data_IF_668833856298
#
_entry.id   IF_668833856298
#
_cell.length_a   1.000
_cell.length_b   1.000
_cell.length_c   1.000
_cell.angle_alpha   90.00
_cell.angle_beta   90.00
_cell.angle_gamma   90.00
#
_symmetry.space_group_name_H-M   'P 1'
#
loop_
_entity.id
_entity.type
_entity.pdbx_description
1 polymer ?
#
# COMPACT_ATOMS: atom_id res chain seq x y z
N UNK A 1 1.93 15.68 47.05
CA UNK A 1 2.05 16.13 45.80
C UNK A 1 3.65 15.99 45.73
N UNK A 2 3.65 14.95 44.67
CA UNK A 2 4.99 14.53 44.02
C UNK A 2 5.66 15.77 43.52
N UNK A 3 6.43 16.46 43.74
CA UNK A 3 7.31 17.37 43.06
C UNK A 3 8.27 17.15 41.64
N UNK A 4 6.76 17.11 41.02
CA UNK A 4 7.36 16.55 39.73
C UNK A 4 8.29 17.01 38.53
N UNK A 5 9.62 17.31 38.91
CA UNK A 5 10.56 17.90 38.18
C UNK A 5 10.46 16.58 36.79
N UNK A 6 10.02 17.16 35.47
CA UNK A 6 9.75 16.51 34.30
C UNK A 6 11.00 15.39 34.07
N UNK A 7 10.14 14.49 34.15
CA UNK A 7 11.08 13.03 33.00
C UNK A 7 11.52 13.41 31.63
N UNK A 8 10.60 13.82 30.99
CA UNK A 8 10.95 13.99 29.64
C UNK A 8 10.53 15.55 29.22
N UNK A 9 11.05 15.62 28.07
CA UNK A 9 11.48 16.65 27.15
C UNK A 9 11.42 16.33 25.78
N UNK A 10 10.52 17.50 24.88
CA UNK A 10 10.86 17.37 23.69
C UNK A 10 10.99 18.65 22.83
N UNK A 11 11.69 18.62 21.86
CA UNK A 11 11.97 20.32 21.28
C UNK A 11 12.99 20.07 20.31
N UNK A 12 13.22 21.30 19.87
CA UNK A 12 14.42 21.09 18.81
C UNK A 12 15.87 21.77 19.30
N UNK A 13 16.79 20.77 19.07
CA UNK A 13 17.93 20.85 19.73
C UNK A 13 19.13 21.09 18.71
N UNK A 14 19.91 21.62 18.67
CA UNK A 14 21.03 22.09 17.58
C UNK A 14 22.36 21.47 18.36
N UNK A 15 23.09 20.59 17.67
CA UNK A 15 24.85 19.97 17.77
C UNK A 15 25.28 20.28 17.09
N UNK A 16 26.58 21.23 16.74
CA UNK A 16 27.52 21.26 15.91
C UNK A 16 27.27 21.74 14.70
N UNK A 17 25.81 22.42 14.49
CA UNK A 17 25.62 23.17 13.40
C UNK A 17 24.10 22.86 12.76
N UNK A 18 23.87 21.13 13.25
CA UNK A 18 22.45 20.34 12.56
C UNK A 18 21.77 20.94 13.64
N UNK A 19 20.57 20.83 13.33
CA UNK A 19 19.30 21.17 13.67
C UNK A 19 18.61 19.79 14.13
N UNK A 20 17.87 19.39 15.11
CA UNK A 20 17.24 18.19 14.90
C UNK A 20 15.83 18.35 15.91
N UNK A 21 14.71 17.69 16.04
CA UNK A 21 14.16 17.44 17.02
C UNK A 21 14.01 16.27 17.97
N UNK A 22 14.11 16.45 18.88
CA UNK A 22 14.24 15.59 20.19
C UNK A 22 13.67 15.46 20.94
N UNK A 23 13.29 14.03 21.37
CA UNK A 23 13.06 13.82 22.76
C UNK A 23 13.63 13.03 23.73
N UNK A 24 13.83 13.54 24.91
CA UNK A 24 14.95 13.31 25.34
C UNK A 24 14.25 13.16 27.02
N UNK A 25 14.68 11.56 27.38
CA UNK A 25 14.02 11.31 28.98
C UNK A 25 15.68 10.89 29.99
N UNK A 26 14.82 10.72 31.30
CA UNK A 26 15.84 10.43 32.47
C UNK A 26 15.26 9.97 33.22
N UNK A 27 15.89 9.03 34.39
CA UNK A 27 15.74 7.78 35.25
C UNK A 27 14.98 8.80 36.73
N UNK A 28 15.56 10.08 36.77
CA UNK A 28 15.24 10.49 38.20
C UNK A 28 15.06 12.14 37.68
N UNK A 29 14.38 12.88 38.64
CA UNK A 29 14.78 14.26 38.80
C UNK A 29 15.94 15.23 38.56
N UNK A 30 16.69 14.60 38.73
CA UNK A 30 18.38 14.96 39.30
C UNK A 30 19.43 14.46 38.03
N UNK A 31 18.97 13.12 37.35
CA UNK A 31 19.57 12.87 36.32
C UNK A 31 20.11 13.85 35.09
N UNK A 32 21.03 13.74 34.39
CA UNK A 32 20.81 14.44 33.16
C UNK A 32 19.89 13.96 32.03
N UNK A 33 19.38 15.03 31.15
CA UNK A 33 18.82 14.21 29.99
C UNK A 33 19.17 12.99 28.72
N UNK A 34 19.26 11.70 28.78
CA UNK A 34 19.40 11.04 27.49
C UNK A 34 18.59 11.75 26.43
N UNK A 35 19.04 12.09 25.28
CA UNK A 35 18.20 11.42 23.97
C UNK A 35 17.80 10.52 23.91
N UNK A 36 16.77 9.89 23.29
CA UNK A 36 15.77 8.74 23.02
C UNK A 36 15.15 8.76 21.60
N UNK A 37 14.76 9.71 21.22
CA UNK A 37 14.91 9.73 19.61
C UNK A 37 15.88 11.58 19.07
N UNK A 38 16.23 11.37 17.97
CA UNK A 38 16.66 12.44 17.26
C UNK A 38 16.24 12.02 15.99
N UNK A 39 15.45 13.62 15.14
CA UNK A 39 14.63 13.77 14.02
C UNK A 39 15.45 14.71 13.55
N UNK A 40 16.28 14.35 11.80
CA UNK A 40 16.97 15.42 11.67
C UNK A 40 15.60 15.77 10.48
N UNK A 41 16.02 17.08 10.09
CA UNK A 41 15.14 18.23 9.37
C UNK A 41 15.12 17.03 7.95
N UNK A 42 14.35 17.15 7.44
CA UNK A 42 13.82 16.43 5.95
C UNK A 42 13.76 14.88 5.95
N UNK A 43 13.53 14.33 7.57
CA UNK A 43 13.37 12.93 7.83
C UNK A 43 11.83 12.55 7.70
N UNK A 44 11.26 11.56 7.40
CA UNK A 44 10.38 11.51 7.75
C UNK A 44 10.00 10.20 8.70
N UNK A 45 9.20 10.58 9.92
CA UNK A 45 8.78 9.86 11.07
C UNK A 45 7.59 8.85 10.35
N UNK A 46 7.89 7.14 10.44
CA UNK A 46 6.45 6.40 10.26
C UNK A 46 6.11 6.15 11.59
N UNK A 47 4.96 6.19 11.17
CA UNK A 47 4.07 6.02 12.15
C UNK A 47 2.86 5.35 11.34
N UNK A 48 1.91 4.78 12.69
CA UNK A 48 0.50 3.99 12.07
C UNK A 48 -0.19 4.81 11.31
N UNK A 49 -0.38 5.90 11.23
CA UNK A 49 -0.60 6.77 10.00
C UNK A 49 0.01 6.84 8.62
N UNK A 50 1.10 5.84 8.22
CA UNK A 50 1.42 6.57 7.49
C UNK A 50 2.78 5.19 6.61
N UNK A 51 2.12 3.93 7.83
CA UNK A 51 3.14 2.96 7.51
C UNK A 51 2.11 1.87 7.09
N UNK A 52 2.42 1.17 6.51
CA UNK A 52 1.29 -0.07 6.12
C UNK A 52 2.44 -1.48 7.21
N UNK A 53 1.40 -2.60 7.50
CA UNK A 53 2.30 -3.71 8.11
C UNK A 53 2.26 -4.78 7.35
N UNK A 54 3.36 -5.55 6.22
CA UNK A 54 3.37 -6.56 6.04
C UNK A 54 2.66 -8.04 6.61
N UNK A 55 2.74 -9.00 5.73
CA UNK A 55 2.41 -9.81 6.71
C UNK A 55 3.20 -10.64 7.76
N UNK A 56 4.54 -10.49 6.98
CA UNK A 56 5.72 -10.82 8.00
C UNK A 56 6.27 -9.85 8.91
N UNK A 57 5.61 -8.95 9.50
CA UNK A 57 5.54 -7.58 10.04
C UNK A 57 6.19 -6.40 9.68
N UNK A 58 7.19 -6.48 8.38
CA UNK A 58 7.81 -5.04 7.99
C UNK A 58 6.69 -4.58 7.98
N UNK A 59 7.58 -2.86 8.30
CA UNK A 59 7.05 -1.48 8.31
C UNK A 59 7.40 -1.23 6.73
N UNK A 60 6.41 -0.76 6.07
CA UNK A 60 6.74 -0.08 5.23
C UNK A 60 5.58 1.51 4.73
N UNK A 61 6.57 2.28 3.95
CA UNK A 61 4.92 3.11 3.41
C UNK A 61 4.13 3.14 2.90
N UNK A 62 3.32 3.62 3.83
CA UNK A 62 1.69 3.21 3.25
C UNK A 62 1.53 4.32 1.75
N UNK A 63 1.00 3.51 1.02
CA UNK A 63 0.91 3.63 -0.89
C UNK A 63 -0.29 3.32 -1.05
N UNK A 64 -0.93 4.11 -1.72
CA UNK A 64 -2.45 3.48 -2.35
C UNK A 64 -2.18 1.82 -2.99
N UNK A 65 -2.83 1.36 -2.46
CA UNK A 65 -3.01 0.38 -3.29
C UNK A 65 -4.89 -0.53 -3.51
N UNK A 66 -5.32 -0.44 -4.60
CA UNK A 66 -6.38 -1.17 -4.64
C UNK A 66 -6.48 -3.08 -4.73
N UNK A 67 -7.56 -3.62 -4.27
CA UNK A 67 -7.84 -5.24 -4.63
C UNK A 67 -8.92 -5.49 -5.05
N UNK A 68 -8.56 -6.15 -6.02
CA UNK A 68 -9.63 -6.67 -6.82
C UNK A 68 -9.73 -7.86 -6.36
N UNK A 69 -11.69 -8.16 -6.82
CA UNK A 69 -12.24 -9.54 -6.44
C UNK A 69 -13.00 -9.37 -7.53
N UNK A 70 -13.67 -10.77 -8.12
CA UNK A 70 -14.97 -10.59 -9.19
C UNK A 70 -16.28 -9.74 -8.22
N UNK A 71 -16.53 -10.27 -6.82
CA UNK A 71 -17.49 -9.70 -6.83
C UNK A 71 -17.45 -9.50 -4.98
N UNK A 72 -18.02 -8.70 -4.23
CA UNK A 72 -18.51 -8.73 -2.88
C UNK A 72 -19.38 -9.85 -2.46
N UNK A 73 -19.68 -10.50 -3.39
CA UNK A 73 -21.24 -11.38 -2.67
C UNK A 73 -20.78 -12.69 -3.10
N UNK A 74 -19.34 -12.87 -3.59
CA UNK A 74 -18.73 -13.82 -3.57
C UNK A 74 -17.39 -14.37 -3.21
N UNK A 75 -16.89 -13.50 -3.10
CA UNK A 75 -15.72 -12.93 -2.29
C UNK A 75 -15.38 -14.14 -0.76
N UNK A 76 -15.16 -14.61 -0.18
CA UNK A 76 -14.65 -15.98 0.42
C UNK A 76 -13.46 -15.29 1.55
N UNK A 77 -12.69 -14.49 1.34
CA UNK A 77 -11.59 -13.75 2.04
C UNK A 77 -12.46 -12.69 3.44
N UNK A 78 -12.09 -12.93 4.16
CA UNK A 78 -12.62 -11.95 5.55
C UNK A 78 -11.83 -10.61 5.61
N UNK A 79 -10.49 -11.25 5.47
CA UNK A 79 -9.37 -10.18 5.33
C UNK A 79 -9.03 -9.04 4.24
N UNK A 80 -10.34 -9.66 3.38
CA UNK A 80 -10.01 -8.41 2.20
C UNK A 80 -10.26 -6.85 2.73
N UNK A 81 -10.71 -6.45 3.22
CA UNK A 81 -11.47 -5.59 3.91
C UNK A 81 -10.45 -5.18 5.11
N UNK A 82 -9.79 -5.64 5.69
CA UNK A 82 -9.10 -5.59 7.01
C UNK A 82 -7.93 -4.23 6.87
N UNK A 83 -7.55 -3.75 7.47
CA UNK A 83 -6.38 -2.76 7.67
C UNK A 83 -6.63 -1.33 6.88
N UNK A 84 -7.71 -0.57 6.93
CA UNK A 84 -8.81 0.86 6.46
C UNK A 84 -8.86 0.83 4.83
N UNK A 85 -9.06 -1.17 4.43
CA UNK A 85 -9.77 -1.34 3.02
C UNK A 85 -11.18 -1.35 3.20
N UNK A 86 -11.42 -0.01 2.38
CA UNK A 86 -12.96 -0.04 2.16
C UNK A 86 -13.50 -0.32 0.88
N UNK A 87 -14.27 -1.09 0.91
CA UNK A 87 -15.31 -1.52 -0.49
C UNK A 87 -15.73 -0.59 -1.54
N UNK A 88 -15.09 -0.43 -3.00
CA UNK A 88 -15.14 0.62 -3.42
C UNK A 88 -15.49 -0.30 -4.97
N UNK A 89 -16.56 -1.12 -4.91
CA UNK A 89 -17.17 -1.74 -5.96
C UNK A 89 -16.81 -2.81 -6.14
N UNK A 90 -16.08 -4.41 -7.25
CA UNK A 90 -15.99 -5.04 -7.01
C UNK A 90 -14.31 -5.34 -6.75
N UNK A 91 -14.13 -5.00 -5.60
CA UNK A 91 -13.06 -4.72 -4.87
C UNK A 91 -12.66 -3.73 -3.81
N UNK A 92 -11.59 -3.62 -3.17
CA UNK A 92 -11.57 -2.70 -2.27
C UNK A 92 -10.19 -1.46 -2.58
N UNK A 93 -10.06 -0.71 -1.37
CA UNK A 93 -9.02 0.32 -1.33
C UNK A 93 -8.56 0.65 -0.69
N UNK A 94 -7.69 1.20 0.01
CA UNK A 94 -6.69 1.64 1.13
C UNK A 94 -6.81 3.02 1.66
N UNK A 95 -6.85 3.79 2.46
CA UNK A 95 -7.36 5.43 2.67
C UNK A 95 -6.52 5.80 2.08
N UNK A 96 -5.65 5.63 1.58
CA UNK A 96 -4.58 5.86 0.27
C UNK A 96 -4.96 6.01 -1.47
N UNK A 97 -5.84 5.36 -1.85
CA UNK A 97 -6.37 5.17 -2.31
C UNK A 97 -7.33 5.76 -2.71
N UNK A 98 -8.06 6.43 -1.36
CA UNK A 98 -9.55 6.97 -1.32
C UNK A 98 -9.97 7.70 -3.24
N UNK A 99 -11.59 7.30 -3.22
CA UNK A 99 -11.84 7.55 -4.47
C UNK A 99 -11.90 6.97 -5.22
N UNK A 100 -10.58 5.67 -5.63
CA UNK A 100 -11.19 4.97 -6.25
C UNK A 100 -12.27 3.68 -6.67
N UNK A 101 -12.41 3.68 -8.11
CA UNK A 101 -13.80 3.00 -8.44
C UNK A 101 -13.07 1.68 -8.94
N UNK A 102 -13.78 0.62 -8.76
CA UNK A 102 -13.48 -0.60 -9.52
C UNK A 102 -14.88 -1.37 -9.95
N UNK A 103 -14.70 -1.83 -11.09
CA UNK A 103 -15.56 -2.52 -12.07
C UNK A 103 -15.72 -3.76 -12.59
N UNK A 104 -16.28 -4.64 -12.55
CA UNK A 104 -16.05 -6.23 -13.91
C UNK A 104 -16.81 -5.59 -14.76
N UNK A 105 -16.35 -5.67 -15.87
CA UNK A 105 -16.83 -5.38 -17.22
C UNK A 105 -16.84 -6.39 -18.17
N UNK A 106 -16.24 -7.75 -17.84
CA UNK A 106 -16.15 -9.12 -18.57
C UNK A 106 -15.80 -10.02 -17.50
N UNK A 107 -15.42 -11.46 -18.19
CA UNK A 107 -14.62 -12.45 -18.02
C UNK A 107 -13.10 -12.01 -17.55
N UNK A 108 -12.88 -11.45 -16.84
CA UNK A 108 -11.45 -11.40 -16.11
C UNK A 108 -10.91 -10.45 -16.58
N UNK A 109 -12.31 -9.29 -17.12
CA UNK A 109 -11.87 -7.77 -17.33
C UNK A 109 -12.25 -6.87 -16.40
N UNK A 110 -11.42 -6.29 -15.54
CA UNK A 110 -11.74 -5.07 -14.34
C UNK A 110 -11.28 -3.44 -15.23
N UNK A 111 -12.59 -2.56 -14.22
CA UNK A 111 -12.09 -1.46 -14.84
C UNK A 111 -11.73 -0.30 -13.32
N UNK A 112 -10.22 0.18 -13.29
CA UNK A 112 -10.41 1.35 -12.25
C UNK A 112 -10.29 2.34 -13.02
N UNK A 113 -10.79 3.22 -12.28
CA UNK A 113 -10.98 4.70 -11.96
C UNK A 113 -10.89 5.97 -11.14
N UNK A 114 -10.27 6.76 -11.18
CA UNK A 114 -9.81 8.16 -9.99
C UNK A 114 -8.35 8.03 -9.08
N UNK A 115 -7.47 6.56 -10.56
CA UNK A 115 -6.31 7.25 -10.12
C UNK A 115 -6.10 7.95 -11.21
N UNK A 116 -4.29 8.57 -10.94
CA UNK A 116 -3.54 8.57 -12.16
C UNK A 116 -3.17 7.89 -13.01
N UNK A 117 -2.96 6.30 -12.93
CA UNK A 117 -2.37 5.26 -13.18
C UNK A 117 -1.89 4.12 -12.21
N UNK A 118 -1.29 4.05 -12.90
CA UNK A 118 -0.06 2.28 -12.00
C UNK A 118 1.11 3.38 -11.33
N UNK A 119 1.50 2.66 -10.26
CA UNK A 119 2.59 3.10 -9.56
C UNK A 119 3.92 3.17 -10.62
N UNK A 120 4.25 4.46 -10.58
CA UNK A 120 5.06 5.19 -10.92
C UNK A 120 6.59 3.87 -10.55
N UNK A 121 6.73 3.70 -9.22
CA UNK A 121 8.34 3.27 -8.33
C UNK A 121 7.17 2.24 -7.76
N UNK A 122 8.51 1.09 -7.65
CA UNK A 122 8.55 -0.13 -6.81
C UNK A 122 7.30 -1.57 -7.73
N UNK A 123 6.51 -2.09 -6.87
CA UNK A 123 5.82 -3.25 -7.66
C UNK A 123 4.54 -2.86 -8.25
N UNK A 124 4.19 -2.63 -9.13
CA UNK A 124 2.72 -2.53 -9.84
C UNK A 124 1.38 -3.56 -9.14
N UNK A 125 1.45 -4.65 -9.85
CA UNK A 125 0.53 -5.70 -10.10
C UNK A 125 1.13 -6.90 -8.98
N UNK A 126 0.39 -7.50 -8.45
CA UNK A 126 0.52 -8.73 -7.91
C UNK A 126 -0.81 -9.63 -8.68
N UNK A 127 -0.50 -10.82 -8.83
CA UNK A 127 -1.40 -11.88 -9.23
C UNK A 127 -2.31 -11.97 -8.25
N UNK A 128 -3.58 -12.87 -8.25
CA UNK A 128 -4.27 -13.83 -7.25
C UNK A 128 -3.64 -14.88 -6.66
N UNK A 129 -2.85 -14.93 -5.82
CA UNK A 129 -2.15 -15.63 -5.00
C UNK A 129 -3.25 -17.12 -4.40
N UNK A 130 -2.35 -18.17 -3.95
CA UNK A 130 -3.26 -19.50 -3.74
C UNK A 130 -3.23 -19.26 -2.25
N UNK A 131 -4.29 -19.04 -1.21
CA UNK A 131 -3.89 -18.73 -0.14
C UNK A 131 -2.98 -20.49 0.87
N UNK A 132 -3.31 -21.33 0.18
CA UNK A 132 -2.74 -22.31 0.35
C UNK A 132 -0.93 -22.57 0.37
N UNK A 133 -0.62 -21.34 -0.57
CA UNK A 133 0.96 -21.02 -0.69
C UNK A 133 1.38 -21.73 -2.23
N UNK A 134 0.20 -22.62 -3.11
CA UNK A 134 0.79 -22.75 -3.97
C UNK A 134 1.60 -22.17 -5.26
N UNK A 135 1.31 -20.61 -5.01
CA UNK A 135 2.09 -19.55 -6.10
C UNK A 135 0.76 -19.14 -6.54
N UNK A 136 1.20 -18.44 -7.69
CA UNK A 136 -0.06 -17.13 -8.22
C UNK A 136 -0.51 -18.59 -9.05
N UNK A 137 -2.41 -18.13 -8.93
CA UNK A 137 -3.47 -17.91 -9.67
C UNK A 137 -3.87 -17.87 -11.04
N UNK A 138 -3.11 -16.50 -11.55
CA UNK A 138 -3.49 -16.02 -13.00
C UNK A 138 -1.85 -15.87 -13.59
N UNK A 139 -2.44 -14.92 -14.86
CA UNK A 139 -1.48 -14.44 -15.05
C UNK A 139 -2.47 -13.09 -15.09
N UNK A 140 -1.75 -11.87 -14.79
CA UNK A 140 -2.16 -10.43 -14.85
C UNK A 140 -1.32 -9.45 -15.64
N UNK A 141 -2.14 -8.63 -16.86
CA UNK A 141 -1.86 -7.60 -17.38
C UNK A 141 -2.98 -6.29 -17.39
N UNK A 142 -2.16 -5.37 -17.14
CA UNK A 142 -2.46 -3.73 -17.25
C UNK A 142 -2.46 -2.79 -18.48
N UNK A 143 -3.44 -2.43 -18.42
CA UNK A 143 -3.44 -1.12 -19.68
C UNK A 143 -3.99 -0.19 -19.33
N UNK A 144 -2.65 1.27 -19.49
CA UNK A 144 -3.46 2.39 -18.80
C UNK A 144 -3.72 3.16 -19.90
N UNK A 145 -4.56 4.06 -19.86
CA UNK A 145 -5.02 5.47 -20.68
C UNK A 145 -4.31 6.61 -20.37
N UNK A 146 -4.22 7.68 -21.19
CA UNK A 146 -3.92 8.92 -20.84
C UNK A 146 -4.23 9.59 -19.95
N UNK A 147 -5.51 9.31 -19.54
CA UNK A 147 -6.49 9.88 -18.19
C UNK A 147 -6.27 9.39 -16.82
N UNK A 148 -4.95 7.95 -16.36
CA UNK A 148 -4.92 7.43 -15.81
C UNK A 148 -6.01 6.57 -15.05
N UNK A 149 -6.72 6.17 -16.63
CA UNK A 149 -7.71 5.15 -15.99
C UNK A 149 -7.16 3.37 -16.46
N UNK A 150 -7.28 3.02 -15.83
CA UNK A 150 -6.73 1.25 -16.15
C UNK A 150 -7.42 -0.08 -16.28
N UNK A 151 -7.65 -0.54 -16.93
CA UNK A 151 -7.81 -1.86 -17.35
C UNK A 151 -6.86 -3.19 -17.12
N UNK A 152 -7.16 -3.41 -16.29
CA UNK A 152 -6.69 -5.09 -15.49
C UNK A 152 -7.65 -6.27 -15.93
N UNK A 153 -6.67 -7.20 -16.64
CA UNK A 153 -6.72 -8.47 -16.88
C UNK A 153 -6.81 -9.63 -16.67
N UNK A 154 -7.36 -10.56 -16.24
CA UNK A 154 -6.75 -11.99 -15.28
C UNK A 154 -6.95 -12.84 -16.82
N UNK A 155 -5.96 -13.72 -16.74
CA UNK A 155 -6.15 -14.98 -17.41
C UNK A 155 -5.55 -16.40 -16.80
N UNK A 156 -5.97 -17.64 -17.32
CA UNK A 156 -5.69 -18.34 -16.61
C UNK A 156 -3.86 -19.04 -17.05
N UNK A 157 -3.22 -19.23 -16.64
CA UNK A 157 -1.98 -19.59 -16.89
C UNK A 157 -2.24 -21.03 -17.24
N UNK A 158 -1.02 -20.58 -18.92
CA UNK A 158 -1.38 -21.57 -19.49
C UNK A 158 0.82 -22.08 -19.89
N UNK A 159 1.37 -23.11 -19.80
CA UNK A 159 2.57 -23.71 -19.86
C UNK A 159 2.80 -24.13 -21.70
N UNK A 160 3.93 -23.18 -22.02
CA UNK A 160 4.42 -23.67 -23.16
C UNK A 160 5.26 -24.22 -23.27
N UNK A 161 5.52 -25.61 -24.08
CA UNK A 161 7.40 -25.93 -24.30
C UNK A 161 7.79 -24.94 -25.33
N UNK A 162 8.97 -24.31 -24.94
CA UNK A 162 9.96 -23.60 -25.62
C UNK A 162 11.17 -24.30 -26.49
N UNK A 163 11.67 -23.90 -27.43
CA UNK A 163 12.48 -24.50 -28.79
C UNK A 163 13.80 -24.98 -27.91
N UNK A 164 13.96 -24.61 -27.09
CA UNK A 164 15.48 -25.11 -25.88
C UNK A 164 14.82 -26.14 -25.17
N UNK A 165 13.90 -26.58 -24.68
CA UNK A 165 12.94 -27.22 -24.16
C UNK A 165 12.61 -27.03 -22.53
N UNK A 166 12.68 -25.42 -22.02
CA UNK A 166 12.24 -25.06 -21.15
C UNK A 166 10.88 -24.52 -20.85
N UNK A 167 10.10 -24.92 -19.77
CA UNK A 167 8.73 -24.67 -19.80
C UNK A 167 8.28 -23.26 -19.72
N UNK A 168 7.70 -22.37 -20.72
CA UNK A 168 7.70 -21.03 -20.16
C UNK A 168 6.16 -21.09 -20.30
N UNK A 169 6.08 -20.17 -18.94
CA UNK A 169 4.35 -19.39 -18.52
C UNK A 169 4.00 -18.42 -19.30
N UNK A 170 2.93 -18.71 -20.08
CA UNK A 170 2.04 -17.46 -20.94
C UNK A 170 0.72 -17.40 -20.14
N UNK A 171 0.10 -16.60 -21.31
CA UNK A 171 -1.18 -16.41 -20.78
C UNK A 171 -2.56 -17.35 -21.26
N UNK A 172 -3.18 -17.96 -21.30
CA UNK A 172 -4.38 -18.86 -21.45
C UNK A 172 -5.85 -18.01 -21.52
N UNK A 173 -6.79 -18.42 -21.34
CA UNK A 173 -8.21 -17.66 -21.46
C UNK A 173 -7.99 -16.79 -20.29
N UNK A 174 -8.90 -15.97 -20.50
CA UNK A 174 -10.05 -15.12 -19.44
C UNK A 174 -10.28 -15.90 -18.11
N UNK A 175 -10.28 -15.23 -17.25
CA UNK A 175 -10.76 -15.63 -16.04
C UNK A 175 -11.28 -14.66 -15.05
N UNK A 176 -12.40 -15.01 -14.59
CA UNK A 176 -12.30 -14.03 -13.08
C UNK A 176 -11.37 -14.42 -11.75
N UNK A 177 -11.16 -13.38 -11.23
CA UNK A 177 -10.64 -13.43 -9.61
C UNK A 177 -11.23 -14.39 -8.82
N UNK A 178 -10.56 -15.97 -8.56
CA UNK A 178 -10.98 -16.61 -7.73
C UNK A 178 -11.17 -15.97 -6.19
N UNK A 179 -12.80 -17.20 -6.17
CA UNK A 179 -13.19 -16.31 -4.49
C UNK A 179 -12.85 -16.16 -3.20
N UNK A 180 -11.31 -16.99 -3.11
CA UNK A 180 -10.62 -16.92 -2.64
C UNK A 180 -9.29 -16.28 -2.31
N UNK A 181 -9.08 -15.30 -3.64
CA UNK A 181 -7.98 -14.42 -3.54
C UNK A 181 -8.31 -13.28 -4.17
N UNK A 182 -7.46 -12.20 -4.18
CA UNK A 182 -7.58 -11.01 -4.86
C UNK A 182 -6.33 -10.61 -5.64
N UNK A 183 -6.23 -9.75 -6.63
CA UNK A 183 -5.69 -9.12 -7.36
C UNK A 183 -5.18 -7.68 -6.83
N UNK A 184 -4.23 -7.70 -6.75
CA UNK A 184 -3.43 -5.91 -5.68
C UNK A 184 -2.66 -5.59 -6.91
N UNK A 185 -3.17 -3.94 -6.89
CA UNK A 185 -2.58 -2.82 -7.51
C UNK A 185 -2.23 -2.11 -7.19
N UNK A 186 -0.76 -1.81 -7.18
CA UNK A 186 -0.25 -0.07 -6.92
C UNK A 186 -0.51 1.09 -7.54
N UNK A 187 -1.10 2.19 -6.66
CA UNK A 187 -1.56 3.28 -7.74
C UNK A 187 -0.78 4.05 -7.87
N UNK A 188 -0.50 5.22 -8.56
CA UNK A 188 -0.73 6.55 -8.30
C UNK A 188 -1.46 7.87 -7.88
N UNK A 189 -1.83 8.25 -7.63
CA UNK A 189 -3.50 9.73 -7.24
C UNK A 189 -2.97 10.49 -8.06
N UNK A 190 -3.81 11.08 -8.55
CA UNK A 190 -3.94 12.79 -8.91
C UNK A 190 -3.10 13.55 -7.71
N UNK A 191 -3.18 14.95 -7.98
CA UNK A 191 -2.33 16.06 -7.34
C UNK A 191 -3.32 16.31 -6.37
N UNK A 192 -4.50 16.06 -7.18
CA UNK A 192 -5.52 16.75 -5.59
C UNK A 192 -6.90 16.08 -5.09
N UNK A 193 -5.72 14.71 -5.32
CA UNK A 193 -6.00 13.14 -4.34
C UNK A 193 -6.13 13.49 -2.99
N UNK A 194 -7.28 13.29 -2.14
CA UNK A 194 -7.32 13.18 -0.66
C UNK A 194 -5.95 12.83 0.38
N UNK A 195 -5.42 11.94 -0.76
CA UNK A 195 -4.21 11.44 -0.49
C UNK A 195 -3.28 12.02 -0.32
N UNK A 196 -2.80 12.62 -1.56
CA UNK A 196 -1.92 13.84 -2.00
C UNK A 196 -2.25 15.31 -1.24
N UNK A 197 -3.45 15.89 -0.65
CA UNK A 197 -3.68 16.81 0.03
C UNK A 197 -3.21 16.15 1.28
N UNK A 198 -3.54 15.29 2.03
CA UNK A 198 -3.30 15.09 3.36
C UNK A 198 -1.80 15.00 3.36
N UNK A 199 -0.60 14.26 2.39
CA UNK A 199 0.67 14.23 2.33
C UNK A 199 1.01 15.44 2.38
N UNK A 200 0.46 17.01 1.68
CA UNK A 200 0.90 18.13 1.44
C UNK A 200 0.95 18.85 2.73
N UNK A 201 -0.49 18.85 3.57
CA UNK A 201 -0.34 19.29 4.63
C UNK A 201 0.19 18.94 5.90
N UNK A 202 0.80 18.05 6.04
CA UNK A 202 1.55 17.83 6.84
C UNK A 202 3.40 18.35 6.64
N UNK A 203 3.42 19.36 5.71
CA UNK A 203 4.59 19.18 5.22
C UNK A 203 4.58 21.02 5.31
N UNK A 204 3.25 21.99 5.75
CA UNK A 204 3.59 22.89 5.54
C UNK A 204 4.45 23.20 7.52
N UNK A 205 5.53 24.24 7.21
CA UNK A 205 6.09 25.03 8.58
C UNK A 205 4.88 25.46 9.52
#
# INVERSE_FOLDING_TARGET
>A
MVNGTPRFRAGVAGIGGAVSYQIAGRNNGTDAFSTMLSVKPGSVVYTSENTTKSSDGTLKAASPVARIVKSQNENQRTDIDENDFIWCGCGTANTEAEGIKISRVDVGVYVLTGSAGLASEGWQLLPPMDPVGMGELGVVEAEQTENGGLTIRLFKRKYLLGDDGETVKTKGEPMDVPANSWIDVRLDMPDDSAFNQRMSQGLEP
#
